data_IF_549808719696
#
_entry.id   IF_549808719696
#
_cell.length_a   1.000
_cell.length_b   1.000
_cell.length_c   1.000
_cell.angle_alpha   90.00
_cell.angle_beta   90.00
_cell.angle_gamma   90.00
#
_symmetry.space_group_name_H-M   'P 1'
#
loop_
_entity.id
_entity.type
_entity.pdbx_description
1 polymer ?
#
# COMPACT_ATOMS: atom_id res chain seq x y z
N UNK A 1 -13.12 -23.78 -15.69
CA UNK A 1 -12.14 -22.95 -15.23
C UNK A 1 -12.52 -21.59 -15.31
N UNK A 2 -12.71 -21.20 -14.18
CA UNK A 2 -12.70 -19.53 -14.65
C UNK A 2 -11.76 -18.69 -14.59
N UNK A 3 -11.98 -17.64 -15.62
CA UNK A 3 -10.99 -16.46 -16.02
C UNK A 3 -11.19 -15.09 -15.32
N UNK A 4 -9.96 -14.78 -14.75
CA UNK A 4 -10.20 -13.57 -14.72
C UNK A 4 -9.15 -12.68 -15.34
N UNK A 5 -9.39 -11.23 -15.87
CA UNK A 5 -8.64 -10.45 -16.46
C UNK A 5 -8.56 -9.31 -15.44
N UNK A 6 -7.10 -8.78 -15.34
CA UNK A 6 -6.49 -8.16 -14.08
C UNK A 6 -6.50 -6.72 -15.34
N UNK A 7 -6.64 -5.67 -14.68
CA UNK A 7 -6.54 -4.35 -15.51
C UNK A 7 -5.56 -3.61 -14.84
N UNK A 8 -4.26 -3.72 -14.84
CA UNK A 8 -3.52 -2.73 -14.61
C UNK A 8 -2.64 -1.87 -15.07
N UNK A 9 -2.53 -0.34 -14.53
CA UNK A 9 -2.56 0.88 -15.17
C UNK A 9 -1.35 1.15 -15.18
N UNK A 10 -0.41 0.64 -14.46
CA UNK A 10 0.86 1.23 -14.25
C UNK A 10 2.11 -0.55 -13.46
N UNK A 11 3.08 -0.38 -13.62
CA UNK A 11 3.71 -1.56 -13.28
C UNK A 11 4.32 -1.46 -11.82
N UNK A 12 4.22 -1.57 -10.97
CA UNK A 12 4.59 -1.07 -9.34
C UNK A 12 4.38 -2.58 -8.87
N UNK A 13 5.71 -2.63 -8.13
CA UNK A 13 6.44 -3.91 -7.52
C UNK A 13 5.20 -4.81 -6.71
N UNK A 14 4.45 -3.70 -6.09
CA UNK A 14 3.27 -4.28 -5.01
C UNK A 14 2.34 -5.26 -5.55
N UNK A 15 2.12 -4.62 -7.07
CA UNK A 15 0.75 -5.24 -7.34
C UNK A 15 1.45 -6.25 -8.11
N UNK A 16 2.31 -6.03 -8.79
CA UNK A 16 2.95 -7.33 -9.66
C UNK A 16 3.44 -8.52 -8.76
N UNK A 17 3.97 -8.51 -7.91
CA UNK A 17 4.52 -9.57 -7.39
C UNK A 17 3.01 -10.71 -6.78
N UNK A 18 1.83 -9.48 -6.32
CA UNK A 18 0.99 -10.14 -6.10
C UNK A 18 0.06 -10.73 -7.33
N UNK A 19 -0.06 -10.19 -8.84
CA UNK A 19 -0.44 -11.02 -9.77
C UNK A 19 0.73 -12.10 -9.97
N UNK A 20 1.49 -12.19 -10.13
CA UNK A 20 2.45 -13.27 -10.04
C UNK A 20 2.00 -14.87 -8.83
N UNK A 21 1.65 -14.25 -8.35
CA UNK A 21 1.60 -15.42 -6.93
C UNK A 21 0.40 -15.97 -7.04
N UNK A 22 -0.97 -15.44 -7.43
CA UNK A 22 -2.36 -15.44 -8.12
C UNK A 22 -2.67 -16.10 -9.30
N UNK A 23 -1.34 -15.97 -10.07
CA UNK A 23 -1.17 -16.34 -11.69
C UNK A 23 -0.65 -18.16 -11.40
N UNK A 24 -0.16 -18.35 -10.19
CA UNK A 24 0.73 -19.84 -10.10
C UNK A 24 -0.25 -20.71 -9.04
N UNK A 25 -1.45 -19.57 -7.98
CA UNK A 25 -1.99 -20.54 -6.86
C UNK A 25 -3.09 -21.72 -7.23
N UNK A 26 -3.79 -21.44 -8.33
CA UNK A 26 -4.71 -22.29 -8.64
C UNK A 26 -5.12 -22.49 -10.47
N UNK A 27 -4.40 -24.06 -10.44
CA UNK A 27 -4.75 -24.35 -12.16
C UNK A 27 -5.89 -24.27 -12.38
N UNK A 28 -7.28 -24.41 -11.60
CA UNK A 28 -8.43 -23.97 -12.47
C UNK A 28 -8.75 -22.90 -12.88
N UNK A 29 -7.82 -21.79 -11.93
CA UNK A 29 -8.42 -20.35 -12.60
C UNK A 29 -7.29 -19.80 -13.49
N UNK A 30 -7.93 -19.44 -14.64
CA UNK A 30 -6.97 -18.61 -15.45
C UNK A 30 -6.68 -17.43 -15.59
N UNK A 31 -5.64 -16.50 -15.08
CA UNK A 31 -5.42 -14.95 -14.91
C UNK A 31 -4.49 -14.50 -16.15
N UNK A 32 -5.59 -13.84 -16.44
CA UNK A 32 -4.74 -12.47 -17.63
C UNK A 32 -4.64 -11.43 -17.45
N UNK A 33 -3.29 -10.66 -17.23
CA UNK A 33 -2.90 -9.52 -16.82
C UNK A 33 -2.91 -8.37 -18.19
N UNK A 34 -3.32 -7.85 -18.04
CA UNK A 34 -3.80 -6.68 -19.56
C UNK A 34 -2.97 -5.48 -18.86
N UNK A 35 -1.73 -4.94 -19.26
CA UNK A 35 -1.14 -3.70 -18.40
C UNK A 35 -1.50 -2.19 -19.75
N UNK A 36 -1.82 -1.68 -19.02
CA UNK A 36 -2.03 0.13 -19.95
C UNK A 36 -0.63 0.46 -20.46
N UNK A 37 -0.81 0.89 -21.81
CA UNK A 37 0.32 1.35 -22.41
C UNK A 37 0.52 3.32 -21.53
N UNK A 38 1.32 3.55 -21.24
CA UNK A 38 1.58 5.04 -20.84
C UNK A 38 1.65 5.80 -22.21
N UNK A 39 0.93 7.04 -22.23
CA UNK A 39 0.63 7.67 -23.78
C UNK A 39 1.94 8.56 -23.74
N UNK A 40 3.01 7.90 -23.38
CA UNK A 40 4.41 7.99 -23.94
C UNK A 40 4.64 7.02 -25.31
N UNK A 41 4.08 6.22 -25.21
CA UNK A 41 4.60 4.91 -25.93
C UNK A 41 5.86 3.86 -24.97
N UNK A 42 6.08 4.26 -24.29
CA UNK A 42 7.60 3.50 -23.79
C UNK A 42 7.19 2.06 -23.43
N UNK A 43 8.06 1.34 -24.17
CA UNK A 43 7.56 0.35 -23.78
C UNK A 43 7.99 -0.51 -22.33
N UNK A 44 7.24 -1.12 -21.70
CA UNK A 44 7.03 -1.98 -20.50
C UNK A 44 8.66 -2.44 -20.22
N UNK A 45 9.30 -2.43 -20.77
CA UNK A 45 11.17 -2.63 -20.60
C UNK A 45 11.84 -1.43 -20.06
N UNK A 46 11.76 -0.33 -20.51
CA UNK A 46 12.10 0.88 -20.55
C UNK A 46 11.60 1.49 -19.40
N UNK A 47 10.09 1.11 -18.84
CA UNK A 47 9.60 1.74 -17.57
C UNK A 47 10.11 0.61 -16.11
N UNK A 48 10.91 -0.41 -16.42
CA UNK A 48 11.75 -1.00 -16.01
C UNK A 48 12.87 -0.24 -15.21
N UNK A 49 13.56 -0.05 -15.95
CA UNK A 49 14.76 0.30 -16.41
C UNK A 49 15.30 1.74 -15.29
N UNK A 50 14.03 2.49 -15.96
CA UNK A 50 13.83 4.46 -15.25
C UNK A 50 13.10 4.13 -13.42
N UNK A 51 12.72 2.80 -13.20
CA UNK A 51 12.27 2.74 -12.16
C UNK A 51 12.50 1.65 -10.85
N UNK A 52 13.81 1.11 -11.28
CA UNK A 52 14.09 -0.33 -10.37
C UNK A 52 13.66 -1.10 -9.96
N UNK A 53 12.22 -1.58 -10.81
CA UNK A 53 11.34 -2.42 -10.24
C UNK A 53 11.59 -3.34 -11.47
N UNK A 54 11.88 -4.57 -10.84
CA UNK A 54 12.31 -5.85 -11.51
C UNK A 54 11.68 -6.44 -12.56
N UNK A 55 11.81 -7.35 -13.53
CA UNK A 55 11.35 -7.96 -14.84
C UNK A 55 10.00 -8.36 -14.48
N UNK A 56 9.18 -7.94 -15.35
CA UNK A 56 7.28 -8.41 -14.71
C UNK A 56 7.01 -9.29 -15.91
N UNK A 57 7.49 -9.60 -16.62
CA UNK A 57 7.46 -9.64 -18.69
C UNK A 57 7.05 -11.14 -18.52
N UNK A 58 7.04 -11.84 -17.56
CA UNK A 58 6.29 -13.45 -16.95
C UNK A 58 4.94 -12.70 -16.17
N UNK A 59 4.30 -12.10 -16.12
CA UNK A 59 2.82 -11.45 -15.34
C UNK A 59 2.24 -10.57 -16.06
N UNK A 60 2.60 -9.91 -17.22
CA UNK A 60 1.93 -9.43 -18.11
C UNK A 60 1.93 -10.04 -19.21
N UNK A 61 0.03 -10.37 -19.90
CA UNK A 61 0.12 -11.11 -20.65
C UNK A 61 -0.26 -10.17 -22.17
N UNK A 62 -0.72 -9.25 -21.93
CA UNK A 62 -1.51 -7.81 -23.13
C UNK A 62 -1.20 -6.97 -22.70
N UNK A 63 -1.21 -6.02 -23.78
CA UNK A 63 -0.63 -4.49 -23.93
C UNK A 63 -1.87 -3.37 -24.04
N UNK A 64 -2.31 -3.04 -23.26
CA UNK A 64 -3.97 -2.32 -23.98
C UNK A 64 -3.05 -0.84 -23.88
N UNK A 65 -3.51 -0.47 -25.13
CA UNK A 65 -3.69 1.27 -25.69
C UNK A 65 -3.93 2.40 -24.93
N UNK A 66 -5.48 1.91 -23.99
CA UNK A 66 -5.68 2.80 -23.19
C UNK A 66 -7.43 3.18 -23.52
N UNK A 67 -7.73 2.94 -25.27
CA UNK A 67 -8.67 2.82 -25.77
C UNK A 67 -10.12 2.76 -25.38
N UNK A 68 -11.50 2.79 -25.19
CA UNK A 68 -12.61 1.89 -24.94
C UNK A 68 -12.56 0.93 -26.31
N UNK A 69 -12.34 1.10 -27.61
CA UNK A 69 -12.40 0.14 -28.39
C UNK A 69 -11.75 -1.25 -28.46
N UNK A 70 -10.59 -0.62 -28.09
CA UNK A 70 -9.31 -1.58 -28.01
C UNK A 70 -9.79 -3.27 -27.02
N UNK A 71 -10.17 -1.91 -25.44
CA UNK A 71 -10.64 -2.39 -24.20
C UNK A 71 -12.05 -3.66 -24.36
N UNK A 72 -12.77 -2.96 -25.30
CA UNK A 72 -14.00 -4.16 -25.42
C UNK A 72 -13.85 -5.16 -25.56
N UNK A 73 -12.87 -5.69 -26.32
CA UNK A 73 -12.90 -7.08 -27.27
C UNK A 73 -12.02 -7.93 -26.06
N UNK A 74 -10.61 -7.18 -25.37
CA UNK A 74 -10.27 -7.64 -24.07
C UNK A 74 -11.57 -8.70 -22.67
N UNK A 75 -13.00 -7.84 -23.07
CA UNK A 75 -13.49 -8.34 -22.18
C UNK A 75 -14.13 -9.44 -21.73
N UNK A 76 -14.24 -9.91 -23.38
CA UNK A 76 -14.38 -11.41 -23.71
C UNK A 76 -13.35 -12.55 -23.43
N UNK A 77 -12.33 -11.82 -22.83
CA UNK A 77 -10.73 -12.82 -22.09
C UNK A 77 -11.77 -13.78 -20.88
N UNK A 78 -12.10 -13.30 -19.81
CA UNK A 78 -12.53 -13.65 -18.71
C UNK A 78 -14.13 -13.03 -18.45
N UNK A 79 -14.71 -13.87 -17.20
CA UNK A 79 -15.88 -13.22 -16.30
C UNK A 79 -15.79 -12.89 -15.43
N UNK A 80 -14.30 -12.66 -14.73
CA UNK A 80 -14.24 -11.58 -13.93
C UNK A 80 -13.31 -10.52 -14.31
N UNK A 81 -13.68 -9.70 -14.19
CA UNK A 81 -12.70 -8.09 -14.41
C UNK A 81 -12.09 -7.25 -13.62
N UNK A 82 -11.19 -7.83 -12.98
CA UNK A 82 -10.41 -6.40 -11.54
C UNK A 82 -10.16 -5.31 -12.46
N UNK A 83 -10.45 -4.21 -12.40
CA UNK A 83 -9.95 -2.65 -13.05
C UNK A 83 -9.37 -2.34 -11.69
N UNK A 84 -8.12 -1.37 -12.23
CA UNK A 84 -7.74 -0.24 -11.27
C UNK A 84 -7.80 1.32 -12.18
N UNK A 85 -7.50 2.26 -12.00
CA UNK A 85 -7.69 3.40 -12.54
C UNK A 85 -9.12 4.28 -12.56
N UNK A 86 -10.03 3.58 -12.40
CA UNK A 86 -11.16 4.67 -12.57
C UNK A 86 -11.60 5.90 -12.23
N UNK A 87 -10.96 6.30 -11.02
CA UNK A 87 -11.18 7.76 -10.75
C UNK A 87 -9.99 8.77 -11.14
N UNK A 88 -9.51 8.04 -12.34
CA UNK A 88 -8.68 8.95 -13.77
C UNK A 88 -8.84 8.70 -14.86
N UNK A 89 -8.97 7.29 -15.33
CA UNK A 89 -9.45 6.90 -16.54
C UNK A 89 -10.62 7.20 -17.04
N UNK A 90 -11.13 6.93 -18.28
CA UNK A 90 -12.65 7.47 -18.67
C UNK A 90 -12.84 6.65 -19.72
N UNK A 91 -11.46 5.61 -19.92
CA UNK A 91 -11.97 4.71 -20.52
C UNK A 91 -12.10 3.31 -20.08
N UNK A 92 -11.45 3.29 -18.58
CA UNK A 92 -11.90 2.40 -17.53
C UNK A 92 -13.39 2.22 -17.02
N UNK A 93 -13.63 3.43 -16.89
CA UNK A 93 -15.20 3.66 -16.57
C UNK A 93 -15.98 3.37 -17.60
N UNK A 94 -15.89 3.76 -18.66
CA UNK A 94 -17.05 2.63 -19.54
C UNK A 94 -16.98 1.40 -19.95
N UNK A 95 -15.61 0.83 -19.85
CA UNK A 95 -15.15 -0.69 -19.82
C UNK A 95 -15.63 -1.19 -18.42
N UNK A 96 -15.69 -0.33 -17.00
CA UNK A 96 -16.65 -1.50 -16.21
C UNK A 96 -17.99 -0.82 -16.35
N UNK A 97 -18.86 0.01 -17.03
CA UNK A 97 -20.38 -0.31 -17.26
C UNK A 97 -20.58 -0.99 -18.38
N UNK A 98 -19.52 -1.19 -19.62
CA UNK A 98 -20.16 -2.45 -20.51
C UNK A 98 -19.42 -3.92 -20.08
N UNK A 99 -18.39 -3.83 -19.31
CA UNK A 99 -18.53 -5.05 -19.12
C UNK A 99 -19.81 -5.97 -17.89
N UNK A 100 -20.67 -4.51 -17.04
CA UNK A 100 -21.27 -4.88 -16.23
C UNK A 100 -22.98 -5.34 -17.17
N UNK A 101 -23.07 -4.57 -18.01
CA UNK A 101 -23.71 -4.95 -19.70
C UNK A 101 -24.02 -6.00 -20.03
N UNK A 102 -22.58 -6.72 -20.10
CA UNK A 102 -22.58 -8.38 -20.42
C UNK A 102 -22.83 -9.06 -19.72
N UNK A 103 -23.30 -8.74 -18.22
CA UNK A 103 -23.21 -9.62 -17.24
C UNK A 103 -22.05 -10.09 -16.42
N UNK A 104 -21.03 -9.50 -16.63
CA UNK A 104 -19.21 -9.99 -16.08
C UNK A 104 -19.12 -9.09 -15.05
N UNK A 105 -18.96 -10.17 -13.77
CA UNK A 105 -18.70 -9.56 -12.47
C UNK A 105 -17.86 -8.69 -13.02
N UNK A 106 -17.66 -7.37 -11.77
CA UNK A 106 -16.84 -6.01 -11.90
C UNK A 106 -16.00 -5.94 -10.32
N UNK A 107 -15.09 -5.87 -10.70
CA UNK A 107 -14.20 -5.60 -9.17
C UNK A 107 -13.42 -4.74 -9.35
N UNK A 108 -13.28 -3.82 -8.34
CA UNK A 108 -12.43 -2.75 -8.26
C UNK A 108 -11.23 -2.58 -7.17
N UNK A 109 -9.96 -2.92 -8.10
CA UNK A 109 -8.66 -2.64 -6.78
C UNK A 109 -7.94 -1.70 -6.87
N UNK A 110 -7.87 -0.66 -6.57
CA UNK A 110 -7.43 0.99 -6.21
C UNK A 110 -7.16 1.17 -5.01
N UNK A 111 -6.75 2.75 -5.03
CA UNK A 111 -6.69 3.19 -3.49
C UNK A 111 -8.10 4.09 -3.31
N UNK A 112 -7.97 4.44 -2.38
CA UNK A 112 -9.10 5.37 -2.04
C UNK A 112 -8.73 6.76 -2.50
N UNK A 113 -9.19 7.87 -2.95
CA UNK A 113 -8.81 9.27 -2.84
C UNK A 113 -8.34 9.71 -2.03
N UNK A 114 -7.39 10.18 -2.01
CA UNK A 114 -5.94 10.79 -1.12
C UNK A 114 -6.07 12.44 -0.88
N UNK A 115 -6.13 12.86 -0.25
CA UNK A 115 -5.78 14.24 -0.09
C UNK A 115 -4.50 15.07 0.33
N UNK A 116 -3.32 14.86 -0.17
CA UNK A 116 -1.66 14.50 -0.22
C UNK A 116 -1.55 16.42 -0.41
N UNK A 117 -2.30 17.22 -1.25
CA UNK A 117 -2.37 18.55 -1.36
C UNK A 117 -2.39 19.23 0.10
N UNK A 118 -1.62 20.67 0.15
CA UNK A 118 -1.66 21.45 1.24
C UNK A 118 -1.86 22.67 0.36
N UNK A 119 -2.76 23.98 0.96
CA UNK A 119 -2.59 25.19 0.61
C UNK A 119 -3.74 25.22 -0.57
N UNK A 120 -3.92 26.68 -0.99
CA UNK A 120 -4.97 26.60 -2.34
C UNK A 120 -4.91 25.17 -3.45
N UNK A 121 -4.19 24.41 -3.56
CA UNK A 121 -4.45 23.30 -4.58
C UNK A 121 -5.01 22.29 -4.07
N UNK A 122 -4.72 22.19 -2.20
CA UNK A 122 -5.43 20.98 -1.72
C UNK A 122 -6.90 21.50 -1.32
N UNK A 123 -7.48 22.74 -1.79
CA UNK A 123 -8.49 23.28 -1.05
C UNK A 123 -9.36 22.68 -2.83
N UNK A 124 -8.77 23.04 -3.57
CA UNK A 124 -9.56 22.75 -4.94
C UNK A 124 -9.33 21.53 -5.02
N UNK A 125 -8.43 20.71 -5.20
CA UNK A 125 -8.62 18.67 -4.94
C UNK A 125 -9.64 18.67 -4.17
N UNK A 126 -9.97 19.03 -2.77
CA UNK A 126 -11.51 18.46 -2.01
C UNK A 126 -12.48 19.09 -2.47
N UNK A 127 -12.48 20.35 -3.21
CA UNK A 127 -14.09 20.25 -4.15
C UNK A 127 -14.19 19.74 -5.46
N UNK A 128 -13.17 19.51 -6.12
CA UNK A 128 -12.93 18.87 -6.90
C UNK A 128 -13.58 17.01 -6.60
N UNK A 129 -13.21 16.00 -5.43
CA UNK A 129 -13.47 15.02 -4.68
C UNK A 129 -14.68 15.25 -4.39
N UNK A 130 -15.05 16.25 -4.04
CA UNK A 130 -16.64 16.28 -3.40
C UNK A 130 -17.81 16.80 -4.48
N UNK A 131 -17.47 17.69 -5.28
CA UNK A 131 -18.28 18.08 -6.49
C UNK A 131 -18.30 16.83 -7.38
N UNK A 132 -16.62 16.96 -8.20
CA UNK A 132 -16.67 16.55 -9.68
C UNK A 132 -17.00 15.11 -9.85
N UNK A 133 -15.64 14.36 -9.08
CA UNK A 133 -15.47 12.89 -8.70
C UNK A 133 -16.88 12.04 -8.83
N UNK A 134 -17.66 12.40 -7.83
CA UNK A 134 -18.52 11.57 -7.57
C UNK A 134 -19.17 11.32 -8.85
N UNK A 135 -19.67 12.57 -9.35
CA UNK A 135 -20.08 12.50 -10.78
C UNK A 135 -19.47 12.07 -11.63
N UNK A 136 -18.56 12.21 -11.73
CA UNK A 136 -17.64 11.49 -13.02
C UNK A 136 -17.99 9.94 -13.26
N UNK A 137 -17.61 9.03 -11.63
CA UNK A 137 -17.80 7.98 -11.40
C UNK A 137 -18.82 7.11 -11.13
N UNK A 138 -19.88 8.04 -10.63
CA UNK A 138 -21.08 7.34 -10.58
C UNK A 138 -21.79 6.22 -11.32
N UNK A 139 -21.47 6.12 -12.57
CA UNK A 139 -21.98 5.05 -13.38
C UNK A 139 -21.07 3.88 -13.06
N UNK A 140 -19.64 3.85 -13.28
CA UNK A 140 -18.88 2.94 -13.25
C UNK A 140 -19.08 2.23 -10.78
N UNK A 141 -18.93 3.11 -10.13
CA UNK A 141 -19.64 2.97 -8.99
C UNK A 141 -20.56 1.98 -9.13
N UNK A 142 -21.61 2.08 -9.74
CA UNK A 142 -23.04 1.35 -9.64
C UNK A 142 -22.70 0.25 -10.70
N UNK A 143 -21.97 0.16 -11.77
CA UNK A 143 -21.42 -1.12 -12.15
C UNK A 143 -20.93 -2.33 -11.75
N UNK A 144 -19.74 -1.91 -10.87
CA UNK A 144 -19.30 -2.83 -9.66
C UNK A 144 -19.77 -3.21 -8.79
N UNK A 145 -19.33 -4.56 -8.96
CA UNK A 145 -19.49 -5.76 -7.72
C UNK A 145 -19.14 -5.12 -5.98
N UNK A 146 -18.02 -5.15 -6.05
CA UNK A 146 -16.64 -4.91 -4.74
C UNK A 146 -15.65 -3.69 -5.31
N UNK A 147 -15.18 -3.39 -4.15
CA UNK A 147 -14.14 -2.44 -4.33
C UNK A 147 -13.17 -3.51 -3.16
N UNK A 148 -11.86 -3.52 -3.47
CA UNK A 148 -10.96 -4.06 -2.93
C UNK A 148 -10.46 -2.48 -2.76
N UNK A 149 -9.65 -1.97 -1.53
CA UNK A 149 -9.31 -1.10 -1.03
C UNK A 149 -7.73 -0.95 -0.68
N UNK A 150 -6.99 -0.99 -1.98
CA UNK A 150 -5.63 -0.84 -1.68
C UNK A 150 -4.80 0.28 -0.60
N UNK A 151 -6.01 0.86 0.08
CA UNK A 151 -5.75 1.86 0.93
C UNK A 151 -5.55 1.03 2.53
N UNK A 152 -6.01 -0.03 2.95
CA UNK A 152 -6.89 -0.59 3.96
C UNK A 152 -8.18 0.29 4.16
N UNK A 153 -8.10 0.16 5.66
CA UNK A 153 -9.54 1.19 6.16
C UNK A 153 -9.19 2.28 5.61
N UNK A 154 -8.10 2.86 5.45
CA UNK A 154 -7.98 4.67 5.28
C UNK A 154 -8.78 4.91 4.24
N UNK A 155 -9.66 6.41 4.15
CA UNK A 155 -10.27 6.76 3.18
C UNK A 155 -11.67 5.88 3.01
N UNK A 156 -12.15 4.93 3.53
CA UNK A 156 -13.50 3.98 3.45
C UNK A 156 -14.56 5.25 3.39
N UNK A 157 -14.87 6.46 3.96
CA UNK A 157 -15.79 7.25 3.97
C UNK A 157 -15.71 8.05 2.98
N UNK A 158 -14.61 8.09 2.61
CA UNK A 158 -14.41 8.68 0.79
C UNK A 158 -15.19 8.13 -0.19
N UNK A 159 -14.99 7.06 0.16
CA UNK A 159 -15.43 5.98 -1.04
C UNK A 159 -16.85 5.97 -1.22
N UNK A 160 -17.77 5.77 0.11
CA UNK A 160 -18.95 5.66 0.16
C UNK A 160 -19.48 7.17 -0.20
N UNK A 161 -18.56 8.28 0.26
CA UNK A 161 -19.03 9.57 -0.84
C UNK A 161 -18.86 9.93 -2.02
N UNK A 162 -18.09 8.99 -2.71
CA UNK A 162 -18.19 8.47 -4.04
C UNK A 162 -19.17 7.78 -4.87
N UNK A 163 -20.24 7.31 -3.92
CA UNK A 163 -20.86 6.39 -4.17
C UNK A 163 -21.38 4.46 -3.97
N UNK A 164 -19.84 4.13 -3.51
CA UNK A 164 -20.09 2.86 -3.13
C UNK A 164 -20.78 2.91 -1.74
N UNK A 165 -21.05 1.35 -2.01
CA UNK A 165 -22.05 0.64 -0.65
C UNK A 165 -21.05 0.69 0.36
N UNK A 166 -20.74 0.63 1.74
CA UNK A 166 -20.19 0.42 2.82
C UNK A 166 -19.59 -1.33 2.70
N UNK A 167 -20.78 -1.90 2.51
CA UNK A 167 -20.58 -3.32 2.71
C UNK A 167 -19.82 -4.10 1.12
N UNK A 168 -19.94 -3.42 0.26
CA UNK A 168 -19.21 -3.70 -1.50
C UNK A 168 -17.47 -2.82 -0.78
N UNK A 169 -17.44 -2.42 -0.05
CA UNK A 169 -16.02 -1.87 0.40
C UNK A 169 -14.67 -2.76 1.23
N UNK A 170 -14.04 -4.05 0.68
CA UNK A 170 -13.13 -4.69 1.28
C UNK A 170 -11.50 -4.24 1.30
N UNK A 171 -11.56 -3.48 3.00
CA UNK A 171 -10.09 -3.04 3.26
C UNK A 171 -8.94 -4.78 2.92
N UNK A 172 -8.17 -4.22 2.23
CA UNK A 172 -6.93 -5.18 2.00
C UNK A 172 -5.07 -4.61 1.89
N UNK A 173 -5.49 -3.51 1.30
CA UNK A 173 -4.31 -2.76 1.13
C UNK A 173 -2.92 -3.35 0.37
N UNK A 174 -1.41 -3.67 0.47
CA UNK A 174 -0.58 -4.04 -1.06
C UNK A 174 0.28 -4.94 0.05
N UNK A 175 0.71 -5.75 -1.00
CA UNK A 175 1.69 -6.65 -0.29
C UNK A 175 3.00 -6.12 -1.08
N UNK A 176 4.31 -6.49 -0.33
CA UNK A 176 5.34 -6.56 -0.53
C UNK A 176 6.76 -8.00 -0.71
N UNK A 177 7.12 -8.33 -1.53
CA UNK A 177 8.26 -9.07 -2.06
C UNK A 177 9.57 -9.16 -1.15
N UNK A 178 9.66 -8.39 -0.05
CA UNK A 178 10.86 -7.80 0.70
C UNK A 178 11.90 -6.95 0.19
N UNK A 179 12.67 -7.32 -0.38
CA UNK A 179 14.60 -6.99 -1.19
C UNK A 179 15.24 -8.61 -1.22
N UNK A 180 14.49 -9.65 -1.09
CA UNK A 180 15.40 -10.76 -1.33
C UNK A 180 15.20 -11.07 -0.25
N UNK A 181 16.19 -13.16 0.17
CA UNK A 181 16.41 -13.40 1.62
C UNK A 181 17.73 -12.78 1.86
N UNK A 182 16.97 -12.06 2.99
CA UNK A 182 17.73 -10.90 4.12
C UNK A 182 17.25 -11.73 5.17
N UNK A 183 18.56 -11.69 6.33
CA UNK A 183 18.22 -12.55 7.46
C UNK A 183 17.34 -11.64 8.04
N UNK A 184 16.43 -12.40 8.54
CA UNK A 184 15.57 -11.80 9.93
C UNK A 184 16.12 -11.27 11.03
N UNK A 185 16.21 -9.32 11.17
CA UNK A 185 16.83 -8.66 12.02
C UNK A 185 16.68 -9.27 13.16
N UNK A 186 17.69 -10.49 13.53
CA UNK A 186 17.80 -10.95 14.93
C UNK A 186 18.68 -10.66 15.73
N UNK A 187 18.94 -9.24 15.68
CA UNK A 187 19.56 -8.01 16.92
C UNK A 187 19.21 -8.77 17.96
N UNK A 188 19.88 -9.48 18.72
CA UNK A 188 19.53 -9.09 20.02
C UNK A 188 18.89 -8.08 21.02
N UNK A 189 17.80 -7.81 21.62
CA UNK A 189 17.96 -6.46 22.42
C UNK A 189 18.99 -6.19 23.48
N UNK A 190 19.46 -5.44 23.31
CA UNK A 190 20.88 -5.53 23.86
C UNK A 190 20.81 -4.57 24.79
N UNK A 191 21.18 -5.02 26.47
CA UNK A 191 20.17 -4.58 27.39
C UNK A 191 21.32 -2.79 27.50
N UNK A 192 21.10 -1.60 28.24
CA UNK A 192 21.82 -1.07 28.15
C UNK A 192 22.14 0.12 27.22
N UNK A 193 21.72 -0.04 26.04
CA UNK A 193 22.10 0.93 24.93
C UNK A 193 21.05 1.57 24.88
N UNK A 194 20.92 2.92 23.97
CA UNK A 194 19.36 3.72 23.95
C UNK A 194 18.68 3.19 23.10
N UNK A 195 16.77 3.27 22.44
CA UNK A 195 16.62 2.90 21.55
C UNK A 195 16.69 3.19 20.84
N UNK A 196 17.22 2.88 19.26
CA UNK A 196 17.57 2.79 18.15
C UNK A 196 16.61 2.96 16.92
N UNK A 197 16.02 4.17 16.63
CA UNK A 197 14.66 4.87 15.62
C UNK A 197 15.55 4.98 14.41
N UNK A 198 14.62 4.53 13.58
CA UNK A 198 15.13 4.85 11.99
C UNK A 198 13.62 5.38 11.48
N UNK A 199 13.68 6.28 10.71
CA UNK A 199 12.90 6.76 9.67
C UNK A 199 13.29 6.30 7.82
N UNK A 200 12.77 6.04 7.24
CA UNK A 200 13.04 5.86 6.07
C UNK A 200 12.07 6.87 4.61
N UNK A 201 12.62 6.81 3.87
CA UNK A 201 12.17 8.04 2.92
C UNK A 201 12.41 9.41 2.77
N UNK A 202 11.85 9.94 2.02
CA UNK A 202 12.36 11.64 1.21
C UNK A 202 12.04 12.13 3.17
N UNK A 203 12.80 13.69 3.09
CA UNK A 203 12.74 14.24 4.37
C UNK A 203 11.12 15.14 3.27
N UNK A 204 10.29 15.21 3.70
CA UNK A 204 9.02 16.06 3.04
C UNK A 204 7.98 15.78 4.03
N UNK A 205 7.65 17.17 4.49
CA UNK A 205 6.28 17.36 5.49
C UNK A 205 5.22 16.46 5.78
N UNK A 206 4.59 15.94 4.20
CA UNK A 206 3.66 14.97 4.29
C UNK A 206 4.16 13.76 5.06
N UNK A 207 5.77 13.44 4.83
CA UNK A 207 6.42 12.51 5.95
C UNK A 207 6.72 12.04 7.39
N UNK A 208 6.02 13.50 8.22
CA UNK A 208 5.96 13.70 9.55
C UNK A 208 7.23 13.68 9.81
N UNK A 209 8.45 14.11 9.03
CA UNK A 209 9.69 14.15 9.73
C UNK A 209 9.92 14.87 10.50
N UNK A 210 9.00 16.43 10.73
CA UNK A 210 8.87 17.64 12.17
C UNK A 210 8.14 16.88 13.20
N UNK A 211 7.46 16.18 12.99
CA UNK A 211 6.58 15.46 14.09
C UNK A 211 7.69 14.29 14.58
N UNK A 212 8.94 13.95 14.02
CA UNK A 212 9.57 12.66 14.39
C UNK A 212 10.99 13.29 15.71
N UNK A 213 11.10 14.53 14.39
CA UNK A 213 12.25 15.47 15.38
C UNK A 213 11.26 16.12 16.51
N UNK A 214 10.10 16.46 16.53
CA UNK A 214 9.72 17.02 17.66
C UNK A 214 9.88 16.22 18.89
N UNK A 215 9.51 14.76 18.66
CA UNK A 215 9.20 13.76 19.36
C UNK A 215 10.86 13.71 20.21
N UNK A 216 11.54 13.01 19.33
CA UNK A 216 12.70 12.97 19.77
C UNK A 216 13.39 14.32 20.75
N UNK A 217 13.16 15.46 20.35
CA UNK A 217 13.98 16.83 21.42
C UNK A 217 13.49 16.50 22.36
N UNK A 218 11.84 16.41 22.56
CA UNK A 218 11.21 16.16 23.83
C UNK A 218 11.90 15.24 24.13
N UNK A 219 11.90 13.88 24.22
CA UNK A 219 12.77 12.75 24.90
C UNK A 219 13.99 13.22 25.58
N UNK A 220 14.31 13.69 24.52
CA UNK A 220 16.70 14.34 24.83
C UNK A 220 16.06 15.00 26.02
N UNK A 221 15.41 16.15 26.26
CA UNK A 221 14.82 16.99 27.03
C UNK A 221 15.05 15.91 28.44
N UNK A 222 13.82 14.90 28.55
CA UNK A 222 13.24 13.76 29.95
C UNK A 222 14.50 12.94 30.00
N UNK A 223 15.66 13.31 29.62
CA UNK A 223 16.73 12.04 29.74
C UNK A 223 16.38 10.96 29.04
N UNK A 224 15.69 10.78 28.24
CA UNK A 224 15.52 9.37 27.28
C UNK A 224 16.28 9.33 26.36
N UNK A 225 17.16 8.20 26.69
CA UNK A 225 18.19 7.66 25.58
C UNK A 225 18.01 7.46 24.18
N UNK A 226 18.19 8.00 23.02
CA UNK A 226 17.84 7.37 22.19
C UNK A 226 18.80 7.59 20.86
N UNK A 227 18.65 7.06 19.83
CA UNK A 227 19.96 6.97 18.56
C UNK A 227 18.75 7.05 17.37
N UNK A 228 18.36 8.21 16.53
CA UNK A 228 17.73 8.45 15.32
C UNK A 228 18.31 8.78 13.88
N UNK A 229 17.74 7.91 13.29
CA UNK A 229 18.61 8.02 11.78
C UNK A 229 17.57 8.22 10.57
N UNK A 230 17.60 9.33 9.78
CA UNK A 230 16.91 9.65 8.46
C UNK A 230 17.51 9.25 7.52
N UNK A 231 16.76 8.47 6.82
CA UNK A 231 17.67 8.17 5.10
C UNK A 231 17.42 9.58 3.93
N UNK A 232 16.56 10.52 4.49
CA UNK A 232 16.85 11.80 3.51
C UNK A 232 16.41 11.14 2.27
N UNK A 233 15.72 9.69 1.92
CA UNK A 233 15.29 9.13 0.71
C UNK A 233 16.68 8.95 -0.37
N UNK A 234 18.01 8.83 -0.26
CA UNK A 234 18.74 8.95 -0.63
C UNK A 234 19.49 7.50 -0.74
N UNK A 235 19.00 7.07 -0.10
CA UNK A 235 20.05 5.21 0.78
C UNK A 235 19.57 4.20 -0.45
N UNK A 236 20.79 3.47 -1.13
CA UNK A 236 20.56 2.48 -2.31
C UNK A 236 19.70 1.79 -1.62
N UNK A 237 18.72 1.07 -2.54
CA UNK A 237 18.14 -0.22 -1.48
C UNK A 237 18.78 -1.11 -1.27
N UNK A 238 20.26 -1.36 -1.99
CA UNK A 238 21.57 -2.57 -1.27
C UNK A 238 21.52 -2.07 0.41
N UNK A 239 21.53 -0.83 1.33
CA UNK A 239 22.05 -0.46 2.33
C UNK A 239 21.14 -0.38 2.85
N UNK A 240 19.44 -0.70 2.69
CA UNK A 240 18.04 -0.59 3.28
C UNK A 240 18.15 -2.43 4.38
N UNK A 241 19.02 -3.23 4.20
CA UNK A 241 18.69 -4.09 5.30
C UNK A 241 19.77 -3.48 6.39
N UNK A 242 20.80 -3.41 6.07
CA UNK A 242 22.08 -2.79 7.38
C UNK A 242 21.04 -2.03 8.06
N UNK A 243 20.38 -1.10 7.58
CA UNK A 243 20.15 -0.29 8.79
C UNK A 243 18.52 -0.40 9.23
N UNK A 244 17.44 -1.68 8.56
CA UNK A 244 16.78 -1.93 8.73
C UNK A 244 17.25 -2.80 10.26
N UNK A 245 18.27 -3.97 10.23
CA UNK A 245 19.05 -4.83 11.15
C UNK A 245 19.87 -3.48 12.41
N UNK A 246 20.13 -2.64 12.29
CA UNK A 246 20.05 -1.45 13.38
C UNK A 246 19.71 -0.93 14.02
N UNK A 247 18.24 -1.16 13.41
CA UNK A 247 17.27 -0.15 13.94
C UNK A 247 16.25 -1.35 15.22
N UNK A 248 16.11 -0.64 16.52
CA UNK A 248 14.98 -1.14 16.78
C UNK A 248 13.72 -1.34 16.81
N UNK A 249 13.34 0.30 16.31
CA UNK A 249 12.05 0.43 15.95
C UNK A 249 11.62 1.55 14.57
N UNK A 250 11.29 1.27 13.64
CA UNK A 250 11.02 2.02 12.70
C UNK A 250 9.77 3.05 12.62
N UNK A 251 9.99 4.35 12.25
CA UNK A 251 8.71 5.32 12.52
C UNK A 251 8.47 5.75 11.15
N UNK A 252 6.94 5.68 10.72
CA UNK A 252 6.16 5.93 9.74
C UNK A 252 4.90 7.05 10.19
N UNK A 253 5.28 8.20 10.26
CA UNK A 253 4.38 9.21 10.64
C UNK A 253 3.94 10.29 9.78
N UNK A 254 3.18 9.53 8.81
CA UNK A 254 3.20 10.42 7.39
C UNK A 254 1.56 10.87 7.75
N UNK A 255 0.95 12.29 7.13
CA UNK A 255 0.50 12.85 7.25
C UNK A 255 -0.84 12.62 6.54
N UNK A 256 -1.12 12.34 5.43
CA UNK A 256 -1.60 11.43 4.47
C UNK A 256 -1.21 10.63 3.41
N UNK A 257 -0.79 9.27 3.99
CA UNK A 257 0.20 8.56 2.81
C UNK A 257 -1.04 7.19 2.51
N UNK A 258 -1.94 6.57 1.13
CA UNK A 258 -2.95 5.78 1.13
C UNK A 258 -2.73 4.87 1.47
N UNK A 259 -1.50 4.41 1.26
CA UNK A 259 -1.12 3.12 2.12
C UNK A 259 0.44 3.37 3.00
N UNK A 260 1.22 3.43 2.53
CA UNK A 260 2.96 3.02 3.02
C UNK A 260 3.52 2.42 2.93
N UNK A 261 3.92 1.99 1.84
CA UNK A 261 4.87 0.63 1.36
C UNK A 261 6.32 0.19 1.86
N UNK A 262 6.57 1.28 2.95
CA UNK A 262 8.06 0.90 3.66
C UNK A 262 7.52 0.29 4.91
N UNK A 263 5.97 -0.07 5.24
CA UNK A 263 5.63 -0.49 6.44
C UNK A 263 5.97 -1.85 6.25
N UNK A 264 5.44 -2.25 5.32
CA UNK A 264 5.37 -3.49 4.45
C UNK A 264 6.56 -4.18 4.58
N UNK A 265 7.43 -3.58 3.34
CA UNK A 265 9.39 -3.84 3.64
C UNK A 265 10.20 -3.83 5.11
N UNK A 266 9.60 -2.69 6.17
CA UNK A 266 9.85 -2.68 7.61
C UNK A 266 9.85 -4.34 8.36
N UNK A 267 7.67 -4.53 7.81
CA UNK A 267 7.65 -5.92 8.82
C UNK A 267 8.09 -6.79 8.48
N UNK A 268 8.37 -7.17 7.25
CA UNK A 268 8.89 -8.66 6.55
C UNK A 268 10.06 -8.50 6.93
N UNK A 269 11.32 -7.22 8.00
CA UNK A 269 12.46 -7.78 8.01
C UNK A 269 12.07 -7.92 9.73
N UNK A 270 10.83 -8.49 10.04
CA UNK A 270 11.05 -8.66 11.53
C UNK A 270 10.63 -7.17 12.43
N UNK A 271 10.32 -6.34 12.01
CA UNK A 271 11.00 -5.04 13.07
C UNK A 271 9.60 -4.46 13.13
N UNK A 272 9.15 -3.96 14.49
CA UNK A 272 8.42 -3.16 14.47
C UNK A 272 7.97 -1.69 14.25
N UNK A 273 6.99 -1.26 13.76
CA UNK A 273 6.84 0.15 13.83
C UNK A 273 5.91 0.93 14.38
N UNK A 274 5.81 2.41 14.31
CA UNK A 274 5.33 3.13 15.14
C UNK A 274 4.44 4.56 13.91
N UNK A 275 3.37 4.13 13.58
CA UNK A 275 2.95 4.05 12.46
C UNK A 275 1.69 5.48 12.63
N UNK A 276 1.44 6.46 11.80
CA UNK A 276 0.33 7.34 12.07
C UNK A 276 -0.89 7.17 11.44
N UNK A 277 -1.91 7.37 11.96
CA UNK A 277 -3.76 7.08 11.46
C UNK A 277 -3.72 7.43 10.23
N UNK A 278 -2.66 8.61 9.85
CA UNK A 278 -2.60 8.74 8.41
C UNK A 278 -2.45 8.65 7.23
N UNK A 279 -1.75 7.22 7.45
CA UNK A 279 -1.41 6.12 6.44
C UNK A 279 -2.24 4.57 6.87
N UNK A 280 -2.56 4.24 5.50
CA UNK A 280 -3.40 2.96 5.27
C UNK A 280 -2.40 1.81 6.04
N UNK A 281 -1.36 1.46 6.34
CA UNK A 281 -0.68 0.37 6.58
C UNK A 281 -0.80 0.55 8.02
N UNK A 282 -1.26 1.71 8.95
CA UNK A 282 -1.95 1.36 10.09
C UNK A 282 -2.49 0.19 10.94
N UNK A 283 -3.41 -0.11 10.05
CA UNK A 283 -4.24 -1.21 9.99
C UNK A 283 -3.36 -2.52 10.38
N UNK A 284 -2.54 -2.84 9.72
CA UNK A 284 -1.04 -3.69 9.81
C UNK A 284 -1.15 -3.84 11.31
N UNK A 285 -0.63 -2.77 11.92
CA UNK A 285 -0.47 -2.58 13.72
C UNK A 285 -1.89 -3.49 14.17
N UNK A 286 -3.18 -2.89 14.40
CA UNK A 286 -4.34 -3.84 14.63
C UNK A 286 -4.13 -4.77 14.77
N UNK A 287 -4.07 -4.95 13.02
CA UNK A 287 -4.35 -6.42 12.67
C UNK A 287 -3.09 -7.61 13.67
N UNK A 288 -1.83 -7.31 13.78
CA UNK A 288 -0.85 -8.38 13.87
C UNK A 288 0.01 -7.56 15.04
N UNK A 289 -0.67 -6.57 16.19
CA UNK A 289 -0.03 -5.90 17.04
C UNK A 289 1.77 -5.64 16.75
N UNK A 290 2.30 -5.60 15.60
CA UNK A 290 3.26 -5.27 15.31
C UNK A 290 3.67 -3.69 15.36
N UNK A 291 3.06 -3.15 16.17
CA UNK A 291 3.45 -1.69 16.10
C UNK A 291 2.43 -1.01 16.80
N UNK A 292 2.80 0.57 16.68
CA UNK A 292 1.73 1.16 17.62
C UNK A 292 1.37 2.57 16.43
N UNK A 293 -0.35 2.39 16.22
CA UNK A 293 -0.96 3.92 15.81
C UNK A 293 -1.11 4.99 16.77
N UNK A 294 -0.56 6.36 16.13
CA UNK A 294 -0.26 7.43 16.91
C UNK A 294 -1.20 8.15 16.22
N UNK A 295 -2.15 9.52 16.87
CA UNK A 295 -2.30 10.47 15.72
C UNK A 295 -2.09 11.13 14.99
N UNK A 296 -2.00 11.71 13.67
CA UNK A 296 -1.16 12.37 12.74
C UNK A 296 -0.86 13.75 13.50
N UNK A 297 0.51 13.75 13.01
CA UNK A 297 1.40 15.17 13.47
C UNK A 297 1.06 15.70 15.07
N UNK A 298 0.58 14.37 15.83
CA UNK A 298 0.98 14.22 17.40
C UNK A 298 2.68 14.00 17.84
N UNK A 299 3.39 15.29 17.94
CA UNK A 299 4.29 14.23 18.85
C UNK A 299 4.33 14.01 19.15
N UNK A 300 3.09 14.40 20.80
CA UNK A 300 3.83 14.10 22.10
C UNK A 300 3.07 12.53 21.86
N UNK A 301 1.96 12.36 21.08
CA UNK A 301 1.73 10.94 21.43
C UNK A 301 2.61 9.69 20.86
N UNK A 302 3.81 10.44 19.53
CA UNK A 302 5.01 10.09 19.30
C UNK A 302 5.75 9.68 20.70
N UNK A 303 5.85 10.43 21.32
CA UNK A 303 7.17 10.43 21.98
C UNK A 303 6.79 9.44 23.32
N UNK A 304 5.82 9.52 23.62
CA UNK A 304 4.70 8.38 24.58
C UNK A 304 5.39 7.14 24.24
N UNK A 305 5.08 6.38 23.00
CA UNK A 305 5.09 5.15 22.39
C UNK A 305 6.81 5.00 22.97
N UNK A 306 7.52 6.14 21.97
CA UNK A 306 8.87 5.76 21.70
C UNK A 306 9.91 5.38 23.27
N UNK A 307 9.04 6.61 24.19
CA UNK A 307 9.20 6.26 25.27
C UNK A 307 9.09 5.15 26.16
N UNK A 308 8.03 4.68 25.92
CA UNK A 308 7.35 3.09 26.32
C UNK A 308 8.76 1.66 25.44
N UNK A 309 9.11 2.02 24.41
CA UNK A 309 9.65 1.52 23.61
C UNK A 309 11.27 1.43 24.10
N UNK A 310 11.62 2.06 24.94
CA UNK A 310 13.05 2.60 25.27
C UNK A 310 13.10 1.90 26.57
N UNK A 311 11.68 2.40 27.51
CA UNK A 311 11.57 1.41 28.90
C UNK A 311 11.43 0.26 29.45
N UNK A 312 10.85 -0.01 28.73
CA UNK A 312 9.98 -1.05 28.25
C UNK A 312 10.35 -2.38 27.43
N UNK A 313 11.28 -2.76 27.71
CA UNK A 313 12.18 -4.12 26.92
C UNK A 313 11.03 -5.28 26.37
N UNK A 314 9.90 -5.67 27.11
CA UNK A 314 9.18 -6.42 27.28
C UNK A 314 8.47 -5.83 26.08
N UNK A 315 7.90 -4.78 26.48
CA UNK A 315 6.56 -3.86 25.29
C UNK A 315 7.33 -4.36 23.72
N UNK A 316 8.70 -3.94 23.96
CA UNK A 316 9.25 -3.68 22.63
C UNK A 316 9.58 -4.96 22.17
N UNK A 317 9.86 -6.35 22.57
CA UNK A 317 9.72 -7.58 22.33
C UNK A 317 8.51 -8.38 21.52
N UNK A 318 7.51 -7.77 22.39
CA UNK A 318 5.87 -8.06 22.33
C UNK A 318 6.03 -7.62 20.74
N UNK A 319 6.02 -6.36 20.69
CA UNK A 319 6.14 -6.00 19.46
C UNK A 319 6.88 -6.55 18.21
N UNK A 320 7.92 -6.73 18.38
CA UNK A 320 8.81 -7.51 17.76
C UNK A 320 8.24 -9.01 16.90
N UNK A 321 7.36 -9.56 18.23
CA UNK A 321 6.26 -10.65 17.79
C UNK A 321 5.44 -10.37 17.15
N UNK A 322 4.39 -9.59 17.21
CA UNK A 322 3.88 -9.11 16.12
C UNK A 322 4.29 -8.47 14.65
N UNK A 323 5.48 -8.38 14.25
CA UNK A 323 6.12 -7.96 13.23
C UNK A 323 6.31 -8.97 12.76
N UNK A 324 6.85 -10.01 13.02
CA UNK A 324 7.21 -11.48 12.81
C UNK A 324 6.15 -11.94 12.08
N UNK A 325 4.91 -12.04 13.19
CA UNK A 325 3.81 -12.75 12.85
C UNK A 325 2.98 -11.98 11.36
N UNK A 326 2.69 -10.95 11.53
CA UNK A 326 2.90 -9.92 10.28
C UNK A 326 3.66 -9.99 8.86
N UNK A 327 4.92 -10.30 9.04
CA UNK A 327 5.95 -10.71 8.35
C UNK A 327 5.37 -12.21 6.89
N UNK A 328 4.75 -12.67 8.14
CA UNK A 328 4.22 -14.45 7.38
C UNK A 328 3.05 -14.23 6.67
N UNK A 329 2.44 -12.90 6.88
CA UNK A 329 0.64 -12.93 6.57
C UNK A 329 0.54 -11.82 5.61
N UNK A 330 1.80 -11.19 5.06
CA UNK A 330 1.68 -9.98 4.37
C UNK A 330 2.49 -10.39 3.19
N UNK A 331 2.92 -11.57 3.47
CA UNK A 331 4.05 -12.15 1.79
C UNK A 331 3.05 -12.47 0.58
N UNK A 332 3.34 -12.16 -0.38
CA UNK A 332 2.45 -12.26 -1.52
C UNK A 332 1.91 -13.42 -1.84
N UNK A 333 2.45 -14.36 -1.54
CA UNK A 333 1.84 -16.06 -1.35
C UNK A 333 0.62 -15.81 -0.71
N UNK A 334 0.50 -15.48 0.69
CA UNK A 334 -0.46 -15.57 1.30
C UNK A 334 -1.49 -14.66 1.21
N UNK A 335 -1.54 -13.13 1.06
CA UNK A 335 -1.72 -11.87 0.55
C UNK A 335 -2.45 -12.69 -0.86
N UNK A 336 -2.41 -13.05 -1.76
CA UNK A 336 -2.37 -13.52 -3.20
C UNK A 336 -3.91 -14.36 -2.70
N UNK A 337 -3.89 -15.27 -1.89
CA UNK A 337 -4.37 -16.55 -1.50
C UNK A 337 -5.92 -15.51 -1.19
N UNK A 338 -5.91 -14.67 0.10
CA UNK A 338 -6.76 -13.91 0.33
C UNK A 338 -7.47 -12.99 -1.08
N UNK A 339 -6.58 -12.05 -1.57
CA UNK A 339 -7.42 -11.69 -2.56
C UNK A 339 -8.01 -12.11 -3.64
N UNK A 340 -7.55 -13.33 -3.96
CA UNK A 340 -8.10 -14.14 -5.14
C UNK A 340 -9.83 -14.77 -4.54
N UNK A 341 -9.54 -15.62 -2.84
CA UNK A 341 -10.84 -15.34 -2.59
C UNK A 341 -11.78 -14.21 -2.71
N UNK A 342 -11.11 -13.06 -2.50
CA UNK A 342 -12.20 -11.84 -2.27
C UNK A 342 -12.56 -11.61 -3.88
N UNK A 343 -11.86 -11.42 -4.98
CA UNK A 343 -12.03 -11.65 -6.20
C UNK A 343 -13.19 -12.20 -6.31
N UNK A 344 -12.95 -13.46 -6.32
CA UNK A 344 -14.34 -14.83 -6.50
C UNK A 344 -15.42 -14.69 -5.99
N UNK A 345 -15.36 -14.36 -4.41
CA UNK A 345 -16.40 -14.17 -3.87
C UNK A 345 -16.61 -15.67 -2.94
N UNK A 346 -15.29 -15.80 -2.65
CA UNK A 346 -15.37 -17.19 -1.49
C UNK A 346 -15.23 -16.90 -0.53
#
# INVERSE_FOLDING_TARGET
>A
MTKIVIWAQSVCRSTMDLYREVKRLRDDVGVTVVLRRDGRGEDVRKLREAQGQGDYSDVVDRVWDGKFESGVELLDLGAVHVFSGYQVNHAVRELMVEAKRRALRVVEYDEAPCEMCVGVKGVLKRLYYAMILPMMVRRAVEAADLFISASGNMGMDRLVRLGWKREAIVPFGYTSGGFGEWGTGNGELEMGRGLRVLHTGVEAKYRGVDVLKRAAASLKRRGVELEVKFTGGKVDAAQLPRLYEWADVVVACGLCEPWGMRVNDVLLEGIPVVVSDGMGAAMLCDEFGCGCVVPKGDANALAAVLERCANDRGFLAHLRSGAKMAAAEIAPEKRAKVWLGKVLGE
#
